data_IF_532444143283
#
_entry.id   IF_532444143283
#
_cell.length_a   1.000
_cell.length_b   1.000
_cell.length_c   1.000
_cell.angle_alpha   90.00
_cell.angle_beta   90.00
_cell.angle_gamma   90.00
#
_symmetry.space_group_name_H-M   'P 1'
#
loop_
_entity.id
_entity.type
_entity.pdbx_description
1 polymer ?
#
# COMPACT_ATOMS: atom_id res chain seq x y z
N UNK A 1 50.12 -14.67 51.69
CA UNK A 1 49.40 -13.18 52.24
C UNK A 1 49.16 -12.45 50.66
N UNK A 2 47.60 -12.53 50.41
CA UNK A 2 47.63 -12.06 49.06
C UNK A 2 47.30 -10.64 49.02
N UNK A 3 48.15 -10.00 48.07
CA UNK A 3 47.79 -8.61 47.07
C UNK A 3 46.78 -8.74 46.18
N UNK A 4 45.91 -7.77 46.35
CA UNK A 4 44.54 -7.32 45.10
C UNK A 4 45.72 -6.46 44.45
N UNK A 5 45.56 -6.29 43.16
CA UNK A 5 45.96 -5.34 42.21
C UNK A 5 44.72 -4.82 41.51
N UNK A 6 43.87 -3.98 41.23
CA UNK A 6 42.67 -2.82 40.80
C UNK A 6 42.81 -3.52 39.41
N UNK A 7 41.14 -3.85 38.90
CA UNK A 7 41.48 -3.95 36.74
C UNK A 7 41.39 -2.57 37.03
N UNK A 8 41.70 -1.73 36.05
CA UNK A 8 41.61 -0.99 35.43
C UNK A 8 40.81 -0.59 34.40
N UNK A 9 39.37 -0.65 34.58
CA UNK A 9 38.84 -0.17 33.36
C UNK A 9 38.69 1.11 32.80
N UNK A 10 39.39 0.36 31.28
CA UNK A 10 39.44 2.03 30.48
C UNK A 10 37.73 1.77 29.74
N UNK A 11 37.44 2.81 30.45
CA UNK A 11 35.89 3.11 29.65
C UNK A 11 36.28 3.97 28.42
N UNK A 12 36.78 3.29 27.25
CA UNK A 12 36.92 3.77 25.98
C UNK A 12 35.39 4.37 25.86
N UNK A 13 35.23 5.85 25.75
CA UNK A 13 33.94 6.34 24.91
C UNK A 13 33.65 5.59 23.56
N UNK A 14 33.21 4.94 22.98
CA UNK A 14 32.65 4.89 22.07
C UNK A 14 31.73 5.33 21.28
N UNK A 15 31.80 6.59 21.09
CA UNK A 15 31.18 7.38 20.26
C UNK A 15 30.80 7.09 18.90
N UNK A 16 29.44 6.29 18.79
CA UNK A 16 28.94 5.80 18.05
C UNK A 16 28.41 6.51 17.22
N UNK A 17 29.29 7.41 16.29
CA UNK A 17 28.34 8.30 15.30
C UNK A 17 27.56 7.20 14.44
N UNK A 18 25.73 7.36 15.14
CA UNK A 18 24.76 7.14 14.39
C UNK A 18 25.04 8.30 13.06
N UNK A 19 25.55 7.87 12.20
CA UNK A 19 24.98 9.01 10.88
C UNK A 19 24.03 8.55 10.30
N UNK A 20 22.55 9.02 11.08
CA UNK A 20 21.12 9.05 10.73
C UNK A 20 21.67 9.92 8.99
N UNK A 21 21.64 8.94 8.31
CA UNK A 21 21.53 9.09 6.51
C UNK A 21 20.05 9.91 6.55
N UNK A 22 20.13 11.58 6.42
CA UNK A 22 19.06 12.01 6.05
C UNK A 22 18.83 11.58 4.83
N UNK A 23 18.32 10.95 4.63
CA UNK A 23 17.55 10.45 3.32
C UNK A 23 17.22 12.05 2.54
N UNK A 24 18.53 12.23 1.08
CA UNK A 24 18.04 13.60 0.48
C UNK A 24 16.95 13.65 0.42
N UNK A 25 15.89 14.59 0.16
CA UNK A 25 14.91 14.76 -0.04
C UNK A 25 15.14 15.46 -1.93
N UNK A 26 15.18 14.51 -2.55
CA UNK A 26 15.01 15.04 -3.97
C UNK A 26 13.62 15.96 -4.54
N UNK A 27 14.09 17.03 -4.95
CA UNK A 27 12.95 18.18 -4.83
C UNK A 27 12.63 17.80 -6.25
N UNK A 28 13.13 16.54 -7.15
CA UNK A 28 13.02 16.96 -8.97
C UNK A 28 12.03 15.73 -8.48
N UNK A 29 11.07 15.46 -8.14
CA UNK A 29 9.79 14.23 -8.65
C UNK A 29 9.14 15.36 -9.27
N UNK A 30 9.18 14.91 -10.59
CA UNK A 30 8.44 14.88 -11.61
C UNK A 30 7.30 14.99 -12.44
N UNK A 31 6.89 13.26 -11.28
CA UNK A 31 5.49 13.06 -11.53
C UNK A 31 4.56 14.07 -10.83
N UNK A 32 3.56 13.83 -11.58
CA UNK A 32 1.95 14.36 -10.61
C UNK A 32 1.39 12.66 -9.79
N UNK A 33 1.28 12.96 -9.02
CA UNK A 33 0.70 12.32 -8.05
C UNK A 33 -0.71 12.46 -7.71
N UNK A 34 -1.70 11.03 -8.73
CA UNK A 34 -3.03 11.34 -8.82
C UNK A 34 -3.90 11.35 -7.47
N UNK A 35 -3.94 12.57 -7.10
CA UNK A 35 -5.23 12.84 -5.80
C UNK A 35 -6.39 12.67 -5.85
N UNK A 36 -6.75 11.64 -6.97
CA UNK A 36 -7.96 10.48 -6.79
C UNK A 36 -7.84 9.52 -5.76
N UNK A 37 -6.29 8.80 -5.65
CA UNK A 37 -6.43 7.47 -5.29
C UNK A 37 -6.42 7.83 -3.85
N UNK A 38 -6.92 7.31 -2.88
CA UNK A 38 -6.76 7.64 -1.20
C UNK A 38 -6.38 5.84 -0.69
N UNK A 39 -6.43 4.86 -1.75
CA UNK A 39 -6.22 3.66 -0.59
C UNK A 39 -5.68 2.65 -1.75
N UNK A 40 -4.63 1.87 -1.58
CA UNK A 40 -4.04 1.00 -2.89
C UNK A 40 -3.40 -0.11 -1.26
N UNK A 41 -4.15 -1.78 -2.45
CA UNK A 41 -3.84 -2.84 -1.16
C UNK A 41 -3.01 -3.75 -2.35
N UNK A 42 -2.03 -3.61 -1.91
CA UNK A 42 -0.89 -4.85 -3.43
C UNK A 42 -0.85 -6.09 -2.55
N UNK A 43 -1.24 -7.33 -3.30
CA UNK A 43 -1.49 -8.80 -2.81
C UNK A 43 -1.59 -10.36 -3.74
N UNK A 44 -1.30 -11.08 -3.44
CA UNK A 44 -1.22 -12.33 -4.49
C UNK A 44 -0.21 -12.37 -5.22
N UNK A 45 -0.16 -13.48 -6.49
CA UNK A 45 0.43 -13.66 -7.42
C UNK A 45 -0.37 -14.49 -8.45
N UNK A 46 -0.40 -13.85 -9.77
CA UNK A 46 -0.69 -14.22 -10.80
C UNK A 46 0.53 -14.74 -12.37
N UNK A 47 -0.03 -15.70 -12.77
CA UNK A 47 0.65 -16.16 -14.26
C UNK A 47 -0.41 -16.46 -15.58
N UNK A 48 -0.08 -15.60 -16.74
CA UNK A 48 -0.86 -15.94 -17.66
C UNK A 48 0.05 -16.21 -18.59
N UNK A 49 0.41 -17.81 -19.18
CA UNK A 49 1.29 -17.70 -20.15
C UNK A 49 2.67 -17.58 -19.35
N UNK A 50 3.62 -16.23 -20.38
CA UNK A 50 4.95 -16.09 -19.90
C UNK A 50 4.69 -15.05 -19.14
N UNK A 51 3.82 -14.41 -18.65
CA UNK A 51 3.73 -12.86 -17.85
C UNK A 51 3.23 -13.34 -16.50
N UNK A 52 3.66 -12.98 -15.60
CA UNK A 52 3.20 -13.27 -14.35
C UNK A 52 3.55 -11.64 -13.43
N UNK A 53 2.62 -11.70 -11.90
CA UNK A 53 3.52 -10.83 -11.10
C UNK A 53 2.62 -11.06 -9.68
N UNK A 54 1.71 -9.35 -9.61
CA UNK A 54 0.84 -8.85 -8.08
C UNK A 54 -0.43 -8.44 -8.91
N UNK A 55 -1.27 -9.03 -7.76
CA UNK A 55 -2.59 -8.27 -7.77
C UNK A 55 -2.09 -6.75 -6.76
N UNK A 56 -3.63 -5.41 -7.27
CA UNK A 56 -3.05 -4.70 -6.77
C UNK A 56 -4.90 -4.05 -6.73
N UNK A 57 -5.55 -3.83 -5.59
CA UNK A 57 -6.96 -3.29 -5.15
C UNK A 57 -6.46 -1.26 -5.21
N UNK A 58 -7.08 -0.89 -6.03
CA UNK A 58 -6.82 0.75 -6.28
C UNK A 58 -8.44 0.86 -5.79
N UNK A 59 -8.57 2.03 -4.52
CA UNK A 59 -9.72 2.95 -4.76
C UNK A 59 -9.62 4.23 -4.51
N UNK A 60 -10.36 5.13 -5.76
CA UNK A 60 -10.45 6.10 -6.07
C UNK A 60 -11.34 7.10 -5.72
N UNK A 61 -11.50 8.12 -5.04
CA UNK A 61 -12.58 8.99 -4.55
C UNK A 61 -12.51 10.46 -5.64
N UNK A 62 -13.95 10.28 -6.23
CA UNK A 62 -14.73 11.38 -7.11
C UNK A 62 -15.73 12.14 -6.65
N UNK A 63 -15.80 13.38 -6.75
CA UNK A 63 -16.54 14.06 -6.49
C UNK A 63 -16.37 15.27 -5.39
N UNK A 64 -16.61 16.63 -5.35
CA UNK A 64 -16.16 17.65 -4.41
C UNK A 64 -17.18 17.66 -3.17
N UNK A 65 -18.32 18.22 -3.32
CA UNK A 65 -18.92 18.49 -2.42
C UNK A 65 -19.88 16.46 -2.58
N UNK A 66 -19.59 16.07 -2.85
CA UNK A 66 -20.24 14.78 -3.04
C UNK A 66 -19.24 13.81 -2.75
N UNK A 67 -18.16 13.24 -2.51
CA UNK A 67 -17.28 12.02 -2.61
C UNK A 67 -18.12 10.94 -2.69
N UNK A 68 -17.30 9.78 -3.89
CA UNK A 68 -17.51 8.42 -4.25
C UNK A 68 -16.44 7.93 -4.38
N UNK A 69 -16.64 6.71 -3.70
CA UNK A 69 -15.64 5.92 -4.30
C UNK A 69 -15.79 4.66 -5.30
N UNK A 70 -14.78 4.59 -5.79
CA UNK A 70 -14.36 3.81 -7.11
C UNK A 70 -13.11 2.78 -7.08
N UNK A 71 -13.77 1.48 -7.08
CA UNK A 71 -12.89 0.59 -7.16
C UNK A 71 -12.01 -0.08 -8.50
N UNK A 72 -10.81 -0.37 -8.27
CA UNK A 72 -10.11 -1.05 -9.58
C UNK A 72 -8.91 -2.23 -9.33
N UNK A 73 -9.33 -3.00 -9.78
CA UNK A 73 -8.24 -4.23 -10.08
C UNK A 73 -7.16 -3.79 -11.06
N UNK A 74 -5.85 -3.82 -10.73
CA UNK A 74 -4.77 -4.10 -11.70
C UNK A 74 -3.79 -5.18 -11.51
N UNK A 75 -3.50 -5.90 -12.51
CA UNK A 75 -2.41 -7.02 -12.68
C UNK A 75 -1.18 -5.71 -12.97
N UNK A 76 -0.51 -6.41 -12.21
CA UNK A 76 0.96 -5.39 -12.50
C UNK A 76 2.15 -6.61 -13.00
N UNK A 77 2.42 -6.69 -14.04
CA UNK A 77 3.37 -7.47 -14.45
C UNK A 77 5.17 -7.08 -14.12
N UNK A 78 5.52 -8.34 -13.68
CA UNK A 78 7.04 -8.10 -12.97
C UNK A 78 7.88 -8.00 -14.66
N UNK A 79 8.53 -6.90 -15.21
CA UNK A 79 9.94 -6.94 -16.19
C UNK A 79 10.88 -7.23 -15.44
N UNK A 80 11.55 -8.47 -15.64
CA UNK A 80 12.37 -8.86 -15.50
C UNK A 80 13.86 -8.19 -16.06
N UNK A 81 13.94 -7.74 -17.29
CA UNK A 81 14.68 -7.12 -18.41
C UNK A 81 15.18 -5.72 -17.63
N UNK A 82 13.53 -5.04 -17.19
CA UNK A 82 14.10 -3.59 -16.81
C UNK A 82 14.05 -3.48 -15.47
N UNK A 83 13.98 -4.85 -14.53
CA UNK A 83 13.37 -4.58 -13.21
C UNK A 83 13.20 -3.27 -12.79
N UNK A 84 11.97 -3.59 -13.32
CA UNK A 84 10.46 -2.80 -13.18
C UNK A 84 9.24 -3.82 -12.53
N UNK A 85 8.11 -2.92 -12.28
CA UNK A 85 6.97 -3.59 -11.95
C UNK A 85 6.04 -2.58 -13.01
N UNK A 86 5.15 -2.97 -14.14
CA UNK A 86 4.72 -2.93 -14.90
C UNK A 86 2.52 -2.89 -14.97
N UNK A 87 2.10 -1.95 -14.88
CA UNK A 87 0.93 -2.05 -15.08
C UNK A 87 0.59 -2.70 -16.21
N UNK A 88 -0.04 -4.11 -16.19
CA UNK A 88 -0.23 -4.83 -17.03
C UNK A 88 -2.34 -4.70 -17.23
N UNK A 89 -2.90 -4.23 -17.15
CA UNK A 89 -4.54 -4.53 -17.30
C UNK A 89 -4.96 -4.08 -15.97
N UNK A 90 -6.26 -3.24 -15.91
CA UNK A 90 -7.04 -2.38 -15.28
C UNK A 90 -8.15 -2.97 -15.42
N UNK A 91 -9.38 -3.76 -14.57
CA UNK A 91 -9.89 -3.63 -14.63
C UNK A 91 -11.03 -2.93 -13.24
N UNK A 92 -12.39 -2.41 -13.73
CA UNK A 92 -13.23 -1.61 -12.73
C UNK A 92 -13.98 -3.33 -12.08
N UNK A 93 -13.98 -3.00 -10.99
CA UNK A 93 -14.81 -3.78 -9.73
C UNK A 93 -16.51 -3.22 -10.05
N UNK A 94 -17.52 -4.02 -11.17
CA UNK A 94 -18.49 -3.58 -11.37
C UNK A 94 -19.12 -3.72 -10.37
N UNK A 95 -19.23 -4.74 -9.63
CA UNK A 95 -19.93 -5.05 -8.33
C UNK A 95 -20.37 -4.08 -7.24
N UNK A 96 -18.77 -3.19 -7.29
CA UNK A 96 -18.95 -1.98 -6.64
C UNK A 96 -18.67 -0.46 -7.37
N UNK A 97 -18.88 -0.56 -8.37
CA UNK A 97 -19.32 0.62 -8.84
C UNK A 97 -20.52 0.57 -9.66
N UNK A 98 -21.08 0.01 -9.77
CA UNK A 98 -22.84 0.18 -10.77
C UNK A 98 -23.73 0.28 -9.61
N UNK A 99 -23.28 0.50 -8.66
CA UNK A 99 -24.23 0.56 -7.18
C UNK A 99 -24.30 2.28 -6.33
N UNK A 100 -25.07 2.12 -5.08
CA UNK A 100 -25.49 3.39 -4.67
C UNK A 100 -24.40 4.09 -3.92
N UNK A 101 -24.36 5.17 -3.39
CA UNK A 101 -23.02 6.08 -2.80
C UNK A 101 -22.17 5.47 -1.85
N UNK A 102 -21.18 5.35 -2.05
CA UNK A 102 -20.05 4.53 -0.91
C UNK A 102 -18.74 5.42 -1.13
N UNK A 103 -18.20 5.07 0.35
CA UNK A 103 -16.92 5.82 0.32
C UNK A 103 -16.35 4.69 1.11
N UNK A 104 -15.03 4.18 0.10
CA UNK A 104 -13.94 3.60 0.97
C UNK A 104 -13.17 4.08 1.66
N UNK A 105 -12.98 3.29 3.09
CA UNK A 105 -12.28 3.86 3.80
C UNK A 105 -10.88 3.14 4.13
N UNK A 106 -11.10 1.71 4.10
CA UNK A 106 -9.34 1.30 3.52
C UNK A 106 -9.65 -0.08 2.59
N UNK A 107 -8.71 -0.26 1.70
CA UNK A 107 -8.96 -1.86 1.24
C UNK A 107 -7.63 -3.02 1.96
N UNK A 108 -7.81 -3.73 1.78
CA UNK A 108 -6.67 -5.01 2.31
C UNK A 108 -6.51 -6.25 1.55
N UNK A 109 -5.42 -7.05 1.94
CA UNK A 109 -4.97 -8.07 1.23
C UNK A 109 -5.17 -9.59 2.34
N UNK A 110 -5.65 -10.48 2.53
CA UNK A 110 -6.01 -11.42 3.30
C UNK A 110 -5.97 -12.73 2.66
N UNK A 111 -5.69 -13.67 2.83
CA UNK A 111 -5.79 -14.82 2.41
C UNK A 111 -6.31 -15.34 1.31
N UNK A 112 -5.55 -14.92 0.02
CA UNK A 112 -5.71 -14.56 -1.40
C UNK A 112 -6.74 -13.92 -1.34
N UNK A 113 -7.89 -13.25 -0.84
CA UNK A 113 -8.37 -12.16 -1.31
C UNK A 113 -8.24 -10.41 -0.88
N UNK A 114 -9.33 -9.80 -1.49
CA UNK A 114 -9.49 -8.39 -1.11
C UNK A 114 -9.99 -7.91 -0.15
N UNK A 115 -9.77 -7.46 0.94
CA UNK A 115 -11.40 -7.30 2.45
C UNK A 115 -11.58 -5.75 1.91
N UNK A 116 -12.62 -5.05 1.86
CA UNK A 116 -12.90 -3.60 1.02
C UNK A 116 -13.86 -2.97 2.45
N UNK A 117 -13.33 -2.60 3.34
CA UNK A 117 -14.27 -1.36 4.27
C UNK A 117 -14.85 0.02 3.60
N UNK A 118 -15.92 0.44 4.01
CA UNK A 118 -16.37 1.30 3.36
C UNK A 118 -17.93 1.55 4.04
N UNK A 119 -18.06 3.09 3.88
CA UNK A 119 -19.25 3.59 4.54
C UNK A 119 -20.38 3.62 3.30
N UNK A 120 -21.66 4.20 4.10
CA UNK A 120 -23.05 4.16 3.34
C UNK A 120 -23.17 5.48 3.52
N UNK A 121 -24.34 6.21 2.33
CA UNK A 121 -24.68 7.88 2.91
C UNK A 121 -25.84 7.05 3.90
N UNK A 122 -26.86 6.41 3.44
CA UNK A 122 -27.85 6.30 4.29
C UNK A 122 -27.80 5.40 5.56
N UNK A 123 -26.54 5.23 6.17
CA UNK A 123 -26.55 4.56 7.74
C UNK A 123 -25.64 5.63 8.21
N UNK A 124 -26.63 6.02 9.03
CA UNK A 124 -26.26 6.79 10.49
C UNK A 124 -25.06 5.94 11.32
N UNK A 125 -23.73 5.90 10.78
CA UNK A 125 -22.89 5.26 11.87
C UNK A 125 -22.99 3.58 11.88
N UNK A 126 -23.25 2.88 10.55
CA UNK A 126 -22.92 1.74 10.52
C UNK A 126 -22.18 1.43 9.28
N UNK A 127 -20.87 1.02 9.59
CA UNK A 127 -19.59 0.53 9.13
C UNK A 127 -20.05 -0.33 8.15
N UNK A 128 -19.91 -0.74 6.84
CA UNK A 128 -20.20 -2.11 6.30
C UNK A 128 -18.85 -3.01 5.50
N UNK A 129 -18.61 -3.94 5.48
CA UNK A 129 -17.40 -4.76 4.91
C UNK A 129 -17.99 -5.94 3.44
N UNK A 130 -17.46 -5.91 2.46
CA UNK A 130 -17.73 -6.51 1.84
C UNK A 130 -16.28 -7.00 1.13
N UNK A 131 -16.39 -8.25 0.86
CA UNK A 131 -15.34 -9.17 0.38
C UNK A 131 -15.54 -9.15 -1.47
N UNK A 132 -14.26 -8.94 -2.33
CA UNK A 132 -14.04 -9.42 -3.38
C UNK A 132 -12.68 -10.42 -3.62
N UNK A 133 -12.98 -11.88 -3.97
CA UNK A 133 -12.07 -12.85 -4.52
C UNK A 133 -10.94 -12.17 -5.41
N UNK A 134 -9.66 -12.16 -5.47
CA UNK A 134 -8.82 -11.81 -7.15
C UNK A 134 -9.28 -13.10 -7.90
#
# INVERSE_FOLDING_TARGET
MNIKLPIVLILGWIVINLSASADQFDPEFEGSIDTTINDISTGGLWKEGENYGKWRLIARNFGWEHTMSFLYLQWLKIDDENKSVIEFKTIPITEFNSGGWRNVIDVEYHDDAFAIHYSLRSSRGKDSQGYTQA
#
